data_IF_001808404979
#
_entry.id   IF_001808404979
#
_cell.length_a   1.000
_cell.length_b   1.000
_cell.length_c   1.000
_cell.angle_alpha   90.00
_cell.angle_beta   90.00
_cell.angle_gamma   90.00
#
_symmetry.space_group_name_H-M   'P 1'
#
loop_
_entity.id
_entity.type
_entity.pdbx_description
1 polymer ?
#
# COMPACT_ATOMS: atom_id res chain seq x y z
N UNK A 1 9.95 7.68 15.57
CA UNK A 1 10.69 8.82 14.04
C UNK A 1 11.50 7.84 13.81
N UNK A 2 11.50 7.18 12.53
CA UNK A 2 12.82 6.39 11.77
C UNK A 2 13.77 6.75 11.79
N UNK A 3 14.51 8.22 12.02
CA UNK A 3 15.73 9.12 12.68
C UNK A 3 16.34 8.45 13.78
N UNK A 4 15.22 7.86 14.27
CA UNK A 4 15.80 6.98 15.47
C UNK A 4 15.96 5.45 15.74
N UNK A 5 15.87 4.77 14.69
CA UNK A 5 15.69 3.07 14.50
C UNK A 5 16.64 2.92 14.82
N UNK A 6 18.17 3.63 14.73
CA UNK A 6 19.11 2.90 15.73
C UNK A 6 18.75 2.71 17.26
N UNK A 7 18.62 3.68 17.88
CA UNK A 7 18.58 3.97 19.45
C UNK A 7 17.44 2.68 20.04
N UNK A 8 16.05 2.44 19.25
CA UNK A 8 15.37 1.46 19.02
C UNK A 8 15.95 -0.14 18.93
N UNK A 9 16.77 -0.16 18.17
CA UNK A 9 17.64 -1.40 17.80
C UNK A 9 18.31 -1.91 19.16
N UNK A 10 19.54 -0.78 19.44
CA UNK A 10 20.13 -0.63 20.72
C UNK A 10 19.02 -1.04 22.06
N UNK A 11 17.61 -0.64 21.88
CA UNK A 11 16.63 -1.40 23.18
C UNK A 11 16.64 -2.51 23.04
N UNK A 12 16.13 -2.79 21.43
CA UNK A 12 15.80 -4.18 21.70
C UNK A 12 16.98 -5.10 22.03
N UNK A 13 18.08 -4.88 21.34
CA UNK A 13 19.35 -5.62 21.78
C UNK A 13 19.36 -5.97 22.99
N UNK A 14 18.87 -4.88 24.25
CA UNK A 14 18.90 -5.30 25.92
C UNK A 14 17.85 -5.85 26.40
N UNK A 15 16.45 -5.13 26.00
CA UNK A 15 15.84 -5.76 26.36
C UNK A 15 14.54 -6.94 25.59
N UNK A 16 14.80 -7.16 24.41
CA UNK A 16 14.15 -8.45 23.68
C UNK A 16 14.85 -8.73 22.71
N UNK A 17 15.76 -9.59 23.32
CA UNK A 17 17.22 -10.14 22.30
C UNK A 17 16.91 -11.11 21.04
N UNK A 18 15.56 -11.70 21.97
CA UNK A 18 15.24 -12.91 20.70
C UNK A 18 14.89 -11.75 19.33
N UNK A 19 13.96 -10.77 19.61
CA UNK A 19 13.62 -9.64 18.54
C UNK A 19 14.35 -9.00 18.17
N UNK A 20 15.15 -8.49 18.70
CA UNK A 20 16.76 -8.22 17.67
C UNK A 20 17.51 -9.51 16.97
N UNK A 21 17.81 -10.30 17.43
CA UNK A 21 17.71 -11.53 16.45
C UNK A 21 17.13 -11.50 15.55
N UNK A 22 15.68 -12.03 15.18
CA UNK A 22 14.49 -12.06 14.17
C UNK A 22 14.73 -10.91 13.47
N UNK A 23 15.32 -9.90 13.70
CA UNK A 23 15.37 -8.19 12.92
C UNK A 23 16.94 -8.66 12.05
N UNK A 24 18.24 -9.10 12.90
CA UNK A 24 19.26 -9.03 11.99
C UNK A 24 18.98 -10.28 11.16
N UNK A 25 18.12 -11.32 11.36
CA UNK A 25 18.02 -12.61 10.28
C UNK A 25 16.96 -11.99 9.25
N UNK A 26 16.26 -10.89 8.96
CA UNK A 26 15.26 -10.20 8.40
C UNK A 26 15.59 -9.17 7.49
N UNK A 27 15.98 -8.19 8.41
CA UNK A 27 17.11 -6.95 8.07
C UNK A 27 18.56 -6.37 8.07
N UNK A 28 18.34 -5.68 6.76
CA UNK A 28 19.68 -5.33 7.12
C UNK A 28 19.45 -3.34 7.37
N UNK A 29 20.39 -2.25 8.69
CA UNK A 29 19.86 -1.07 8.72
C UNK A 29 21.66 -0.35 8.65
N UNK A 30 21.50 0.61 8.17
CA UNK A 30 22.47 1.49 8.16
C UNK A 30 22.22 2.55 8.50
N UNK A 31 22.90 3.71 8.68
CA UNK A 31 22.93 5.21 8.98
C UNK A 31 24.01 5.71 8.50
N UNK A 32 23.95 7.05 7.57
CA UNK A 32 24.91 7.31 6.74
C UNK A 32 24.66 8.68 7.15
N UNK A 33 25.77 9.64 6.63
CA UNK A 33 25.83 11.49 6.29
C UNK A 33 26.16 11.59 4.93
N UNK A 34 25.46 12.45 4.36
CA UNK A 34 25.68 13.17 3.15
C UNK A 34 25.84 14.80 3.41
N UNK A 35 27.14 15.09 3.17
CA UNK A 35 27.73 16.63 2.91
C UNK A 35 27.93 17.06 1.42
N UNK A 36 28.19 18.03 1.58
CA UNK A 36 27.92 19.16 0.21
C UNK A 36 28.78 20.46 0.70
N UNK A 37 29.07 20.90 -0.36
CA UNK A 37 29.69 22.29 -0.49
C UNK A 37 28.69 23.64 -1.15
N UNK A 38 28.54 24.42 -0.37
CA UNK A 38 27.40 25.56 -0.79
C UNK A 38 28.39 26.08 -1.56
N UNK A 39 27.26 26.95 -3.07
CA UNK A 39 27.74 27.90 -3.80
C UNK A 39 27.63 28.86 -3.28
N UNK A 40 27.97 30.34 -3.28
CA UNK A 40 27.85 31.58 -2.77
C UNK A 40 26.43 32.03 -3.59
N UNK A 41 25.73 31.67 -4.86
CA UNK A 41 24.80 31.81 -5.35
C UNK A 41 23.39 30.88 -4.63
N UNK A 42 23.73 30.23 -4.04
CA UNK A 42 22.53 29.56 -3.41
C UNK A 42 22.56 30.23 -1.64
N UNK A 43 23.49 30.26 -1.18
CA UNK A 43 23.75 31.06 0.13
C UNK A 43 22.69 32.41 -0.02
N UNK A 44 22.64 32.84 -1.04
CA UNK A 44 21.99 34.03 -1.58
C UNK A 44 20.51 33.77 -1.44
N UNK A 45 20.19 32.59 -2.61
CA UNK A 45 19.13 32.18 -2.70
C UNK A 45 18.66 32.19 -1.62
N UNK A 46 18.63 31.11 -0.87
CA UNK A 46 18.15 30.32 0.48
C UNK A 46 18.14 31.17 1.81
N UNK A 47 19.52 31.28 1.82
CA UNK A 47 19.67 32.26 3.30
C UNK A 47 20.54 30.94 3.96
N UNK A 48 21.50 31.58 4.88
CA UNK A 48 22.41 30.96 5.62
C UNK A 48 21.62 29.48 6.39
N UNK A 49 20.57 29.87 7.47
CA UNK A 49 20.08 29.29 8.20
C UNK A 49 19.23 27.70 7.17
N UNK A 50 19.16 27.74 6.07
CA UNK A 50 18.14 26.78 5.37
C UNK A 50 19.29 26.03 4.80
N UNK A 51 20.56 26.56 4.33
CA UNK A 51 21.99 26.19 4.23
C UNK A 51 22.56 25.18 5.58
N UNK A 52 22.50 25.97 6.42
CA UNK A 52 23.44 24.67 7.75
C UNK A 52 22.46 24.04 7.86
N UNK A 53 20.46 23.86 7.86
CA UNK A 53 20.08 23.10 8.08
C UNK A 53 20.45 21.60 7.04
N UNK A 54 20.47 22.19 5.90
CA UNK A 54 20.45 21.45 5.39
C UNK A 54 22.07 20.31 4.72
N UNK A 55 22.99 21.34 5.35
CA UNK A 55 24.46 20.75 5.42
C UNK A 55 24.88 19.51 5.53
N UNK A 56 24.10 18.87 6.69
CA UNK A 56 24.14 18.03 6.86
C UNK A 56 23.01 16.69 7.12
N UNK A 57 22.80 15.90 6.31
CA UNK A 57 21.69 15.24 5.79
C UNK A 57 21.91 13.62 6.39
N UNK A 58 21.20 13.69 7.88
CA UNK A 58 21.27 11.92 8.14
C UNK A 58 20.24 10.84 7.06
N UNK A 59 20.85 10.54 6.34
CA UNK A 59 20.51 9.20 5.65
C UNK A 59 20.09 7.73 6.59
N UNK A 60 18.75 7.21 6.93
CA UNK A 60 18.70 6.02 7.25
C UNK A 60 18.68 5.17 5.76
N UNK A 61 19.56 4.14 5.89
CA UNK A 61 18.62 3.20 4.86
C UNK A 61 18.10 1.62 5.49
N UNK A 62 17.05 1.07 5.19
CA UNK A 62 16.26 -0.33 5.57
C UNK A 62 16.83 -1.12 4.18
N UNK A 63 16.65 -2.89 4.74
CA UNK A 63 16.89 -3.38 3.98
C UNK A 63 16.49 -4.60 4.12
N UNK A 64 15.19 -5.37 3.49
CA UNK A 64 15.09 -6.80 3.36
C UNK A 64 15.61 -7.40 2.95
N UNK A 65 16.37 -8.53 3.78
CA UNK A 65 17.31 -9.36 2.92
C UNK A 65 16.67 -10.70 2.19
N UNK A 66 15.12 -10.82 2.58
CA UNK A 66 14.87 -12.24 1.89
C UNK A 66 14.09 -11.34 0.47
N UNK A 67 13.30 -10.28 0.64
CA UNK A 67 12.69 -9.65 -0.61
C UNK A 67 13.57 -9.13 -1.31
N UNK A 68 14.63 -8.43 -0.61
CA UNK A 68 15.26 -7.12 -1.80
C UNK A 68 14.75 -5.71 -1.70
N UNK A 69 13.64 -5.54 -0.41
CA UNK A 69 13.09 -4.65 -0.67
C UNK A 69 13.90 -3.53 0.27
N UNK A 70 14.08 -2.65 -0.44
CA UNK A 70 15.43 -1.39 0.93
C UNK A 70 14.66 0.09 0.80
N UNK A 71 14.86 0.65 0.95
CA UNK A 71 14.26 2.07 1.40
C UNK A 71 15.45 2.97 2.11
N UNK A 72 15.52 4.13 1.37
CA UNK A 72 16.47 5.53 1.81
C UNK A 72 15.47 6.55 2.83
N UNK A 73 15.44 6.95 3.98
CA UNK A 73 15.32 8.21 4.25
C UNK A 73 16.12 8.90 4.74
N UNK A 74 15.75 10.07 4.50
CA UNK A 74 16.27 11.57 4.28
C UNK A 74 16.08 12.44 5.45
N UNK A 75 16.77 12.92 6.22
CA UNK A 75 15.99 13.99 7.23
C UNK A 75 15.49 15.07 6.89
N UNK A 76 16.31 15.79 5.54
CA UNK A 76 15.64 17.01 5.09
C UNK A 76 13.96 16.66 3.92
N UNK A 77 14.09 15.47 3.59
CA UNK A 77 12.84 14.91 2.70
C UNK A 77 11.85 14.37 3.85
N UNK A 78 12.11 14.21 4.84
CA UNK A 78 10.92 14.07 5.96
C UNK A 78 10.62 15.47 6.74
N UNK A 79 11.49 16.02 6.56
CA UNK A 79 10.47 17.74 7.16
C UNK A 79 10.13 18.34 5.87
N UNK A 80 10.08 18.24 4.73
CA UNK A 80 9.51 19.06 3.51
C UNK A 80 8.34 19.00 4.13
N UNK A 81 7.41 20.70 4.28
CA UNK A 81 6.21 21.05 4.65
C UNK A 81 5.20 19.94 3.80
N UNK A 82 3.89 19.78 4.79
CA UNK A 82 2.86 19.35 4.35
C UNK A 82 2.31 19.70 3.03
N UNK A 83 2.11 18.98 1.88
CA UNK A 83 1.94 19.11 0.06
C UNK A 83 0.83 20.01 0.51
N UNK A 84 1.14 21.44 -0.23
CA UNK A 84 -0.11 21.96 -0.59
C UNK A 84 -1.65 21.23 -1.12
N UNK A 85 -2.25 21.34 0.33
CA UNK A 85 -3.90 20.15 0.57
C UNK A 85 -4.61 20.88 -0.50
N UNK A 86 -4.93 22.23 -0.33
CA UNK A 86 -5.86 23.03 -0.79
C UNK A 86 -5.43 23.01 -2.33
N UNK A 87 -5.13 23.24 -2.98
CA UNK A 87 -4.64 23.16 -4.50
C UNK A 87 -4.54 21.13 -4.72
N UNK A 88 -4.09 20.26 -4.18
CA UNK A 88 -4.52 18.80 -4.46
C UNK A 88 -5.95 18.82 -4.36
N UNK A 89 -6.62 19.35 -2.97
CA UNK A 89 -8.79 19.36 -3.31
C UNK A 89 -8.61 19.80 -4.70
N UNK A 90 -8.55 21.14 -4.89
CA UNK A 90 -8.95 21.77 -6.58
C UNK A 90 -8.59 20.84 -7.41
N UNK A 91 -7.23 20.23 -7.52
CA UNK A 91 -7.78 19.55 -8.55
C UNK A 91 -8.44 17.99 -8.40
N UNK A 92 -8.79 17.59 -7.29
CA UNK A 92 -9.48 16.81 -7.30
C UNK A 92 -10.88 16.96 -7.54
N UNK A 93 -11.30 17.99 -6.98
CA UNK A 93 -12.54 18.28 -7.39
C UNK A 93 -12.68 18.62 -9.03
N UNK A 94 -12.52 19.07 -9.00
CA UNK A 94 -12.08 19.06 -10.90
C UNK A 94 -12.11 17.58 -11.34
N UNK A 95 -11.66 16.94 -11.58
CA UNK A 95 -11.28 15.62 -12.16
C UNK A 95 -12.58 14.81 -11.75
N UNK A 96 -13.06 14.80 -10.16
CA UNK A 96 -14.27 14.44 -10.33
C UNK A 96 -15.73 14.80 -10.87
N UNK A 97 -15.33 15.76 -11.19
CA UNK A 97 -16.85 16.94 -11.75
C UNK A 97 -16.64 16.27 -13.25
N UNK A 98 -15.25 16.31 -14.06
CA UNK A 98 -15.70 15.59 -15.37
C UNK A 98 -15.93 14.30 -15.65
N UNK A 99 -17.25 14.26 -16.01
CA UNK A 99 -17.99 12.82 -16.02
C UNK A 99 -18.13 12.68 -17.91
N UNK A 100 -17.66 13.76 -18.89
CA UNK A 100 -18.10 13.83 -20.00
C UNK A 100 -17.69 12.70 -21.03
N UNK A 101 -16.77 11.65 -20.79
CA UNK A 101 -16.42 10.58 -21.06
C UNK A 101 -16.65 9.34 -20.27
N UNK A 102 -17.02 9.78 -19.15
CA UNK A 102 -16.49 8.20 -18.09
C UNK A 102 -17.87 6.93 -18.31
N UNK A 103 -16.83 5.53 -19.18
CA UNK A 103 -17.98 4.91 -19.38
C UNK A 103 -18.26 4.20 -18.16
N UNK A 104 -17.90 4.15 -17.24
CA UNK A 104 -18.52 3.72 -15.49
C UNK A 104 -19.50 4.51 -15.37
N UNK A 105 -20.14 5.55 -15.61
CA UNK A 105 -21.21 5.45 -15.01
C UNK A 105 -22.34 5.28 -15.80
N UNK A 106 -22.20 4.51 -17.24
CA UNK A 106 -23.52 3.55 -17.58
C UNK A 106 -22.82 2.34 -17.87
N UNK A 107 -22.08 1.49 -17.08
CA UNK A 107 -21.22 0.41 -16.92
C UNK A 107 -21.92 -0.67 -18.24
N UNK A 108 -23.31 -1.24 -17.86
CA UNK A 108 -24.09 -1.57 -18.59
C UNK A 108 -23.96 -1.93 -19.82
N UNK A 109 -23.55 -0.26 -20.58
CA UNK A 109 -23.81 0.11 -21.72
C UNK A 109 -22.58 0.47 -22.73
N UNK A 110 -21.51 0.96 -21.69
CA UNK A 110 -20.16 1.38 -22.19
C UNK A 110 -19.36 0.05 -21.63
N UNK A 111 -19.16 -0.93 -21.14
CA UNK A 111 -18.43 -2.03 -20.71
C UNK A 111 -19.15 -3.17 -21.26
N UNK A 112 -17.88 -4.20 -21.51
CA UNK A 112 -18.80 -5.38 -21.74
C UNK A 112 -18.89 -6.52 -20.55
N UNK A 113 -19.78 -7.71 -20.68
CA UNK A 113 -19.54 -8.76 -19.62
C UNK A 113 -18.37 -9.83 -19.69
N UNK A 114 -18.75 -11.08 -18.93
CA UNK A 114 -17.58 -11.61 -18.83
C UNK A 114 -18.55 -12.72 -19.34
N UNK A 115 -18.37 -14.35 -20.05
CA UNK A 115 -19.00 -14.76 -20.57
C UNK A 115 -20.19 -15.14 -19.58
N UNK A 116 -20.23 -15.44 -17.92
CA UNK A 116 -20.48 -15.85 -17.02
C UNK A 116 -21.85 -14.64 -16.78
N UNK A 117 -21.82 -13.78 -17.33
CA UNK A 117 -22.76 -12.12 -17.32
C UNK A 117 -21.90 -11.27 -16.24
N UNK A 118 -22.57 -10.68 -15.45
CA UNK A 118 -22.13 -9.67 -14.13
C UNK A 118 -22.56 -10.08 -13.32
N UNK A 119 -21.77 -9.83 -12.21
CA UNK A 119 -21.88 -9.65 -10.77
C UNK A 119 -22.59 -8.76 -10.45
N UNK A 120 -23.64 -8.72 -9.65
CA UNK A 120 -24.49 -6.94 -9.51
C UNK A 120 -24.27 -7.23 -8.03
N UNK A 121 -23.72 -6.45 -7.13
CA UNK A 121 -23.73 -5.54 -6.16
C UNK A 121 -25.07 -4.47 -5.67
N UNK A 122 -25.09 -4.38 -4.21
CA UNK A 122 -26.15 -3.52 -4.02
C UNK A 122 -25.41 -1.81 -4.35
N UNK A 123 -24.07 -1.96 -4.59
CA UNK A 123 -23.02 -0.94 -4.49
C UNK A 123 -21.92 -0.59 -5.59
N UNK A 124 -22.34 -1.89 -6.10
CA UNK A 124 -21.62 -2.11 -7.32
C UNK A 124 -21.54 -3.33 -8.31
N UNK A 125 -21.08 -3.24 -9.40
CA UNK A 125 -21.66 -3.62 -10.71
C UNK A 125 -20.05 -4.58 -11.46
N UNK A 126 -19.70 -6.08 -11.54
CA UNK A 126 -18.74 -6.22 -12.43
C UNK A 126 -19.10 -6.22 -13.97
N UNK A 127 -17.64 -5.64 -14.78
CA UNK A 127 -17.93 -6.11 -16.29
C UNK A 127 -16.22 -7.00 -16.50
N UNK A 128 -16.35 -7.03 -17.86
CA UNK A 128 -15.39 -8.03 -18.21
C UNK A 128 -14.14 -6.41 -18.19
N UNK A 129 -13.06 -6.84 -18.22
CA UNK A 129 -12.00 -5.85 -18.65
C UNK A 129 -11.41 -5.68 -20.56
N UNK A 130 -11.85 -4.76 -21.31
CA UNK A 130 -12.15 -4.65 -22.69
C UNK A 130 -10.08 -4.69 -23.01
N UNK A 131 -9.08 -4.45 -22.18
CA UNK A 131 -7.94 -4.09 -22.35
C UNK A 131 -7.62 -5.44 -21.01
N UNK A 132 -7.53 -6.67 -21.50
CA UNK A 132 -7.08 -8.12 -20.27
C UNK A 132 -5.38 -7.46 -19.82
N UNK A 133 -5.57 -7.74 -18.54
CA UNK A 133 -4.34 -7.48 -18.23
C UNK A 133 -3.48 -9.13 -17.81
N UNK A 134 -5.16 -10.23 -17.41
CA UNK A 134 -4.61 -11.52 -17.71
C UNK A 134 -5.64 -12.20 -18.36
N UNK A 135 -6.10 -13.66 -19.05
CA UNK A 135 -7.13 -14.03 -19.07
C UNK A 135 -8.42 -14.25 -18.47
N UNK A 136 -8.14 -13.93 -17.42
CA UNK A 136 -9.54 -13.59 -16.36
C UNK A 136 -8.87 -12.00 -15.31
N UNK A 137 -9.70 -11.03 -16.14
CA UNK A 137 -9.45 -9.67 -15.95
C UNK A 137 -10.97 -9.22 -16.32
N UNK A 138 -11.20 -8.83 -15.00
CA UNK A 138 -12.50 -8.05 -14.68
C UNK A 138 -12.69 -6.81 -14.25
N UNK A 139 -13.62 -6.52 -14.02
CA UNK A 139 -13.55 -4.90 -13.23
C UNK A 139 -14.87 -5.04 -12.36
N UNK A 140 -14.38 -4.60 -11.06
CA UNK A 140 -15.49 -3.72 -10.25
C UNK A 140 -15.64 -2.60 -10.38
N UNK A 141 -17.31 -2.08 -10.83
CA UNK A 141 -17.33 -0.66 -10.63
C UNK A 141 -18.07 -0.10 -9.60
N UNK A 142 -17.75 0.55 -8.65
CA UNK A 142 -18.52 1.37 -7.63
C UNK A 142 -20.11 2.09 -8.65
N UNK A 143 -21.06 2.61 -7.72
CA UNK A 143 -22.43 2.90 -8.26
C UNK A 143 -21.49 4.69 -8.41
N UNK A 144 -21.05 5.05 -7.32
CA UNK A 144 -20.90 6.52 -6.89
C UNK A 144 -19.79 6.52 -8.07
N UNK A 145 -19.65 7.55 -8.84
CA UNK A 145 -18.26 8.38 -9.68
C UNK A 145 -17.38 8.72 -8.75
N UNK A 146 -17.11 9.24 -7.60
CA UNK A 146 -16.25 9.96 -7.10
C UNK A 146 -15.36 8.25 -6.18
N UNK A 147 -14.18 7.71 -6.09
CA UNK A 147 -13.51 6.89 -6.46
C UNK A 147 -13.06 6.93 -4.60
N UNK A 148 -13.43 8.25 -3.82
CA UNK A 148 -13.17 8.54 -2.35
C UNK A 148 -14.52 8.49 -1.69
N UNK A 149 -15.49 9.30 -2.29
CA UNK A 149 -17.05 8.83 -1.37
C UNK A 149 -17.36 7.12 -1.37
N UNK A 150 -17.20 6.69 -0.26
CA UNK A 150 -17.54 5.41 0.56
C UNK A 150 -17.88 5.18 1.56
N UNK A 151 -18.94 4.46 2.09
CA UNK A 151 -19.51 4.60 3.20
C UNK A 151 -18.55 2.94 3.58
N UNK A 152 -18.60 2.15 5.22
CA UNK A 152 -18.85 0.81 5.40
C UNK A 152 -19.81 0.03 4.45
N UNK A 153 -20.88 0.27 4.42
CA UNK A 153 -21.68 -0.61 3.45
C UNK A 153 -21.17 -1.18 2.08
N UNK A 154 -20.95 0.16 1.72
CA UNK A 154 -20.56 0.20 0.33
C UNK A 154 -19.40 -0.34 0.13
N UNK A 155 -18.21 -0.32 1.11
CA UNK A 155 -16.75 -0.82 0.70
C UNK A 155 -17.32 -2.18 1.32
N UNK A 156 -17.70 -2.61 1.70
CA UNK A 156 -17.97 -4.29 1.97
C UNK A 156 -18.82 -4.92 1.15
N UNK A 157 -20.05 -4.46 0.80
CA UNK A 157 -20.50 -4.50 -0.58
C UNK A 157 -19.57 -5.03 -1.96
N UNK A 158 -18.22 -4.07 -1.77
CA UNK A 158 -17.21 -3.89 -3.44
C UNK A 158 -16.26 -5.19 -2.56
N UNK A 159 -16.36 -5.45 -1.46
CA UNK A 159 -15.20 -6.72 -1.61
C UNK A 159 -16.34 -8.19 -1.34
N UNK A 160 -17.62 -8.35 -1.02
CA UNK A 160 -18.17 -9.37 -1.34
C UNK A 160 -18.61 -9.58 -3.00
N UNK A 161 -18.71 -8.90 -3.33
CA UNK A 161 -19.01 -8.48 -4.91
C UNK A 161 -17.89 -8.90 -5.78
N UNK A 162 -16.73 -8.60 -5.38
CA UNK A 162 -15.04 -9.05 -6.23
C UNK A 162 -15.43 -10.49 -6.20
N UNK A 163 -15.43 -11.21 -4.14
CA UNK A 163 -15.27 -12.83 -3.80
C UNK A 163 -16.32 -13.62 -4.79
N UNK A 164 -17.68 -13.12 -5.28
CA UNK A 164 -19.02 -13.42 -5.95
C UNK A 164 -18.16 -13.70 -7.16
N UNK A 165 -17.30 -12.72 -7.71
CA UNK A 165 -16.90 -12.58 -9.22
C UNK A 165 -16.10 -13.18 -9.20
N UNK A 166 -14.91 -13.25 -8.37
CA UNK A 166 -13.62 -14.49 -8.52
C UNK A 166 -14.36 -16.40 -8.27
N UNK A 167 -15.33 -16.84 -7.46
CA UNK A 167 -16.13 -17.86 -7.36
C UNK A 167 -16.61 -18.40 -8.82
N UNK A 168 -17.22 -17.20 -9.69
CA UNK A 168 -17.71 -17.41 -10.99
C UNK A 168 -16.43 -17.66 -11.95
N UNK A 169 -15.32 -16.57 -12.05
CA UNK A 169 -14.20 -16.76 -12.83
C UNK A 169 -13.39 -17.91 -12.69
N UNK A 170 -13.60 -18.84 -11.22
CA UNK A 170 -13.06 -19.90 -11.15
C UNK A 170 -13.75 -21.45 -11.50
N UNK A 171 -15.04 -21.32 -11.15
CA UNK A 171 -15.65 -22.26 -12.05
C UNK A 171 -15.79 -22.02 -13.42
N UNK A 172 -15.85 -21.04 -14.25
CA UNK A 172 -15.38 -21.30 -15.35
C UNK A 172 -13.87 -21.14 -16.53
N UNK A 173 -13.28 -20.85 -15.68
CA UNK A 173 -11.90 -21.12 -15.91
C UNK A 173 -11.08 -22.58 -15.26
N UNK A 174 -11.23 -22.50 -14.46
CA UNK A 174 -10.23 -23.55 -13.46
C UNK A 174 -9.29 -23.48 -13.22
N UNK A 175 -8.93 -21.58 -13.19
CA UNK A 175 -8.01 -20.93 -12.48
C UNK A 175 -8.38 -20.48 -10.83
N UNK A 176 -7.17 -20.71 -10.37
CA UNK A 176 -7.35 -20.62 -8.12
C UNK A 176 -6.18 -19.32 -7.71
N UNK A 177 -6.45 -18.41 -8.36
CA UNK A 177 -5.07 -17.31 -8.08
C UNK A 177 -5.72 -16.10 -8.02
N UNK A 178 -6.31 -15.56 -7.23
CA UNK A 178 -7.08 -14.58 -7.68
C UNK A 178 -6.25 -13.22 -6.73
N UNK A 179 -6.54 -12.11 -7.60
CA UNK A 179 -5.42 -10.97 -6.94
C UNK A 179 -6.63 -9.82 -7.19
N UNK A 180 -6.83 -8.88 -6.32
CA UNK A 180 -7.62 -7.38 -6.47
C UNK A 180 -6.41 -6.45 -6.76
N UNK A 181 -6.84 -5.52 -7.50
CA UNK A 181 -6.00 -4.20 -7.37
C UNK A 181 -7.03 -3.06 -7.33
N UNK A 182 -6.50 -1.79 -7.03
CA UNK A 182 -7.57 -0.69 -6.94
C UNK A 182 -6.19 0.27 -7.13
N UNK A 183 -6.40 1.12 -8.78
CA UNK A 183 -5.73 1.96 -9.02
C UNK A 183 -6.65 3.29 -8.69
N UNK A 184 -6.41 4.05 -7.17
CA UNK A 184 -7.03 5.61 -7.25
C UNK A 184 -6.36 6.78 -7.89
N UNK A 185 -7.22 7.44 -8.84
CA UNK A 185 -6.65 8.63 -9.69
C UNK A 185 -5.47 7.84 -10.61
N UNK A 186 -5.01 9.39 -11.62
CA UNK A 186 -4.20 8.85 -12.34
C UNK A 186 -2.59 8.34 -12.11
N UNK A 187 -2.28 9.37 -10.88
CA UNK A 187 -1.26 9.10 -10.17
C UNK A 187 -1.16 7.68 -9.59
N UNK A 188 -1.77 6.97 -9.70
CA UNK A 188 -2.18 5.52 -9.27
C UNK A 188 -2.10 4.38 -10.28
N UNK A 189 -2.60 4.83 -11.80
CA UNK A 189 -2.77 4.45 -12.98
C UNK A 189 -4.00 4.04 -13.41
N UNK A 190 -4.57 4.52 -12.45
CA UNK A 190 -6.30 5.13 -12.75
C UNK A 190 -6.41 5.49 -14.58
N UNK A 191 -7.06 4.65 -15.26
CA UNK A 191 -7.31 5.41 -16.30
C UNK A 191 -8.31 5.89 -16.56
N UNK A 192 -9.57 5.82 -15.68
CA UNK A 192 -11.11 6.20 -15.47
C UNK A 192 -11.09 6.59 -14.19
N UNK A 193 -11.79 8.52 -13.88
CA UNK A 193 -11.37 8.66 -12.62
C UNK A 193 -12.36 7.70 -11.93
N UNK A 194 -13.47 7.13 -12.25
CA UNK A 194 -14.87 6.84 -11.76
C UNK A 194 -14.34 5.72 -10.57
N UNK A 195 -14.57 5.24 -9.28
CA UNK A 195 -14.29 4.23 -8.73
C UNK A 195 -14.69 3.10 -9.45
N UNK A 196 -13.36 2.20 -9.24
CA UNK A 196 -13.13 0.91 -9.81
C UNK A 196 -12.18 -0.07 -9.22
N UNK A 197 -12.29 -0.87 -9.15
CA UNK A 197 -11.18 -2.03 -8.45
C UNK A 197 -11.15 -3.09 -9.66
N UNK A 198 -9.36 -3.66 -10.02
CA UNK A 198 -9.48 -4.51 -11.36
C UNK A 198 -9.70 -5.87 -10.54
N UNK A 199 -9.97 -7.08 -10.86
CA UNK A 199 -10.36 -8.22 -10.55
C UNK A 199 -9.70 -9.58 -11.49
N UNK A 200 -8.44 -9.81 -10.59
CA UNK A 200 -7.39 -10.85 -11.99
C UNK A 200 -7.58 -12.17 -11.34
N UNK A 201 -8.01 -13.30 -12.17
CA UNK A 201 -7.70 -14.52 -11.72
C UNK A 201 -6.35 -15.12 -12.43
N UNK A 202 -5.46 -15.80 -12.00
CA UNK A 202 -4.33 -16.02 -12.64
C UNK A 202 -4.50 -17.54 -12.34
N UNK A 203 -3.44 -18.32 -13.30
CA UNK A 203 -3.19 -20.24 -13.27
C UNK A 203 -2.28 -20.10 -12.20
N UNK A 204 -1.65 -18.94 -12.08
CA UNK A 204 -0.45 -19.28 -10.69
C UNK A 204 -0.69 -18.30 -10.22
N UNK A 205 0.04 -18.00 -9.20
CA UNK A 205 0.29 -16.60 -8.36
C UNK A 205 0.83 -15.37 -9.08
N UNK A 206 0.19 -14.60 -8.93
CA UNK A 206 1.17 -13.37 -9.85
C UNK A 206 2.76 -13.05 -9.29
N UNK A 207 3.72 -12.74 -10.00
CA UNK A 207 5.26 -13.04 -9.61
C UNK A 207 5.38 -12.42 -8.13
N UNK A 208 4.93 -11.59 -7.52
CA UNK A 208 5.60 -10.76 -6.52
C UNK A 208 4.76 -11.75 -5.25
N UNK A 209 3.76 -12.47 -5.42
CA UNK A 209 3.03 -13.34 -4.60
C UNK A 209 3.48 -14.53 -4.48
N UNK A 210 4.26 -15.48 -5.83
CA UNK A 210 5.07 -16.65 -6.30
C UNK A 210 5.93 -16.30 -5.16
N UNK A 211 7.18 -15.19 -5.46
CA UNK A 211 8.38 -15.08 -4.78
C UNK A 211 7.86 -14.88 -3.39
N UNK A 212 7.24 -14.22 -2.76
CA UNK A 212 7.26 -14.35 -1.47
C UNK A 212 6.35 -15.24 -0.64
N UNK A 213 5.83 -16.27 -1.36
CA UNK A 213 5.62 -17.52 -1.13
C UNK A 213 6.67 -18.51 -1.05
N UNK A 214 7.62 -18.37 -2.43
CA UNK A 214 9.09 -18.68 -2.24
C UNK A 214 10.08 -18.36 -0.83
N UNK A 215 9.62 -17.59 -0.65
CA UNK A 215 10.75 -16.27 0.49
C UNK A 215 10.01 -16.98 1.84
N UNK A 216 8.91 -17.31 1.92
CA UNK A 216 8.43 -18.03 3.20
C UNK A 216 8.66 -19.04 3.57
N UNK A 217 8.63 -20.21 1.85
CA UNK A 217 9.14 -21.46 2.32
C UNK A 217 10.38 -21.66 2.95
N UNK A 218 11.40 -21.05 2.15
CA UNK A 218 12.30 -20.90 2.16
C UNK A 218 12.84 -20.65 3.90
N UNK A 219 11.92 -19.13 4.06
CA UNK A 219 12.24 -18.60 5.73
C UNK A 219 12.33 -19.67 6.74
N UNK A 220 10.96 -20.63 6.59
CA UNK A 220 10.53 -21.94 7.31
C UNK A 220 11.70 -22.83 7.28
N UNK A 221 11.90 -23.26 6.36
CA UNK A 221 12.96 -24.57 5.91
C UNK A 221 14.44 -24.11 6.66
N UNK A 222 14.59 -22.69 6.75
CA UNK A 222 15.92 -22.27 7.38
C UNK A 222 15.77 -22.02 8.79
N UNK A 223 14.90 -21.52 9.34
CA UNK A 223 14.60 -20.66 10.82
C UNK A 223 13.55 -21.71 11.35
N UNK A 224 12.98 -22.07 10.82
CA UNK A 224 11.36 -23.16 12.24
C UNK A 224 10.75 -22.23 12.42
N UNK A 225 10.60 -20.79 11.33
CA UNK A 225 9.40 -19.27 11.80
C UNK A 225 8.51 -19.45 10.58
N UNK A 226 7.61 -18.54 11.15
CA UNK A 226 7.08 -18.09 9.99
C UNK A 226 7.21 -16.94 9.88
N UNK A 227 8.08 -16.38 8.07
CA UNK A 227 8.35 -15.02 7.64
C UNK A 227 7.64 -14.02 7.93
N UNK A 228 6.26 -14.22 7.69
CA UNK A 228 5.27 -12.90 8.01
C UNK A 228 5.19 -13.15 9.58
N UNK A 229 5.39 -13.57 10.28
CA UNK A 229 4.96 -13.69 11.88
C UNK A 229 6.30 -12.65 12.57
N UNK A 230 7.60 -13.24 12.26
CA UNK A 230 8.98 -12.63 12.47
C UNK A 230 8.58 -11.42 12.29
N UNK A 231 8.11 -10.88 10.75
CA UNK A 231 8.32 -9.34 10.03
C UNK A 231 7.19 -8.83 11.34
N UNK A 232 6.51 -9.60 11.12
CA UNK A 232 5.19 -8.85 12.29
C UNK A 232 5.62 -8.47 13.35
N UNK A 233 6.57 -9.30 14.42
CA UNK A 233 6.88 -9.25 15.24
C UNK A 233 7.86 -7.95 15.31
N UNK A 234 8.88 -8.17 14.84
CA UNK A 234 9.91 -6.97 15.03
C UNK A 234 9.19 -5.43 14.74
N UNK A 235 7.98 -5.30 13.66
CA UNK A 235 7.63 -4.36 13.46
C UNK A 235 6.32 -3.82 14.63
N UNK A 236 6.02 -4.91 15.44
CA UNK A 236 5.34 -4.14 16.88
C UNK A 236 6.28 -4.36 17.93
N UNK A 237 7.47 -4.88 17.62
CA UNK A 237 8.52 -4.36 18.96
C UNK A 237 9.29 -2.94 18.84
N UNK A 238 9.12 -2.62 17.19
CA UNK A 238 9.57 -0.92 17.01
C UNK A 238 8.44 -0.34 17.08
N UNK A 239 7.09 -0.68 17.54
CA UNK A 239 6.05 0.41 17.93
C UNK A 239 5.09 0.60 16.18
N UNK A 240 5.58 0.31 15.50
CA UNK A 240 4.92 -0.06 13.75
C UNK A 240 3.94 -0.99 13.28
N UNK A 241 3.53 -2.04 14.99
CA UNK A 241 2.64 -2.82 14.34
C UNK A 241 1.80 -2.90 15.75
N UNK A 242 0.38 -3.60 15.08
CA UNK A 242 -0.53 -3.84 15.86
C UNK A 242 -1.36 -5.10 15.39
N UNK A 243 -2.61 -5.50 16.33
CA UNK A 243 -3.32 -6.43 16.24
C UNK A 243 -4.59 -6.12 16.45
N UNK A 244 -5.48 -6.05 15.27
CA UNK A 244 -6.81 -5.29 15.20
C UNK A 244 -7.75 -6.55 15.16
N UNK A 245 -8.23 -7.35 15.70
CA UNK A 245 -9.15 -8.55 15.47
C UNK A 245 -8.20 -9.59 15.35
N UNK A 246 -8.37 -10.62 13.94
CA UNK A 246 -7.38 -11.35 13.37
C UNK A 246 -6.36 -11.25 12.72
N UNK A 247 -6.62 -10.04 12.21
CA UNK A 247 -5.21 -9.27 11.84
C UNK A 247 -4.82 -8.40 12.25
N UNK A 248 -3.53 -8.50 11.11
CA UNK A 248 -2.21 -7.63 11.80
C UNK A 248 -1.86 -7.02 10.66
N UNK A 249 -1.63 -5.36 11.30
CA UNK A 249 -1.61 -3.95 10.55
C UNK A 249 -0.44 -3.28 10.96
N UNK A 250 0.59 -3.31 10.23
CA UNK A 250 1.74 -2.20 10.26
C UNK A 250 2.14 -1.72 9.35
N UNK A 251 2.94 -0.35 9.59
CA UNK A 251 3.65 0.29 8.70
C UNK A 251 5.08 -0.79 8.70
N UNK A 252 5.43 -0.32 7.20
CA UNK A 252 7.20 -1.21 7.40
C UNK A 252 8.21 -0.42 7.00
N UNK A 253 9.63 -1.11 7.96
CA UNK A 253 10.42 -0.01 7.79
C UNK A 253 11.26 -0.18 6.59
N UNK A 254 10.62 -0.91 5.39
CA UNK A 254 11.47 -1.00 3.71
C UNK A 254 10.54 -0.92 2.69
N UNK A 255 9.38 0.07 3.05
CA UNK A 255 8.58 0.40 2.19
C UNK A 255 8.43 0.85 0.57
N UNK A 256 7.69 0.50 -0.33
CA UNK A 256 7.60 0.43 -1.97
C UNK A 256 7.64 2.21 -1.90
N UNK A 257 6.52 2.44 -1.56
CA UNK A 257 6.42 3.87 -1.65
C UNK A 257 5.61 4.71 -0.52
N UNK A 258 5.41 6.23 -0.37
CA UNK A 258 5.08 6.75 1.04
C UNK A 258 3.72 5.71 1.66
N UNK A 259 3.47 6.07 2.75
CA UNK A 259 2.46 5.77 3.75
C UNK A 259 2.33 4.68 3.08
N UNK A 260 3.22 3.43 3.36
CA UNK A 260 2.62 2.16 3.33
C UNK A 260 2.58 1.41 4.40
N UNK A 261 0.95 0.80 3.90
CA UNK A 261 0.44 0.08 4.87
C UNK A 261 0.10 -1.11 4.78
N UNK A 262 0.53 -2.19 5.66
CA UNK A 262 0.39 -3.60 5.38
C UNK A 262 -0.54 -4.11 6.37
N UNK A 263 -1.17 -5.41 5.43
CA UNK A 263 -2.35 -5.83 6.56
C UNK A 263 -2.20 -7.41 6.10
N UNK A 264 -1.93 -8.09 7.60
CA UNK A 264 -2.31 -9.29 7.24
C UNK A 264 -2.99 -10.39 7.81
N UNK A 265 -3.84 -11.60 7.31
CA UNK A 265 -4.75 -11.79 7.78
C UNK A 265 -5.46 -13.43 7.00
N UNK A 266 -5.95 -13.89 7.57
CA UNK A 266 -5.83 -15.69 7.59
C UNK A 266 -7.26 -16.04 7.41
N UNK A 267 -8.12 -15.05 6.90
CA UNK A 267 -10.09 -15.61 7.06
C UNK A 267 -10.48 -14.99 5.50
N UNK A 268 -11.32 -15.89 5.03
CA UNK A 268 -11.51 -15.39 3.95
C UNK A 268 -12.53 -13.28 4.02
N UNK A 269 -12.15 -12.53 3.70
CA UNK A 269 -12.22 -11.71 3.44
C UNK A 269 -13.38 -11.11 3.16
N UNK A 270 -14.31 -11.62 2.05
CA UNK A 270 -15.63 -11.62 2.12
C UNK A 270 -16.94 -11.41 3.44
N UNK A 271 -16.47 -12.62 4.59
CA UNK A 271 -16.83 -13.05 5.22
C UNK A 271 -16.66 -12.70 7.06
N UNK A 272 -14.81 -11.54 6.22
CA UNK A 272 -14.32 -11.07 7.99
C UNK A 272 -14.99 -9.71 7.89
N UNK A 273 -16.01 -9.30 8.65
CA UNK A 273 -16.58 -7.79 9.04
C UNK A 273 -15.55 -7.06 9.56
N UNK A 274 -14.51 -7.52 10.09
CA UNK A 274 -13.85 -6.61 11.42
C UNK A 274 -12.73 -6.43 10.60
N UNK A 275 -11.94 -7.37 9.09
CA UNK A 275 -11.33 -6.91 8.41
C UNK A 275 -11.81 -5.86 7.83
N UNK A 276 -12.69 -6.00 6.98
CA UNK A 276 -13.82 -4.99 6.35
C UNK A 276 -13.68 -3.95 6.87
N UNK A 277 -13.69 -3.95 7.89
CA UNK A 277 -13.95 -2.54 9.09
C UNK A 277 -12.42 -1.56 9.42
N UNK A 278 -11.81 -2.90 9.96
CA UNK A 278 -10.80 -2.18 9.70
C UNK A 278 -10.25 -1.51 8.80
N UNK A 279 -9.85 -2.53 7.41
CA UNK A 279 -9.82 -2.03 6.16
C UNK A 279 -10.16 -0.60 5.78
N UNK A 280 -11.63 -0.71 5.91
CA UNK A 280 -12.60 0.63 5.95
C UNK A 280 -11.47 1.79 6.54
N UNK A 281 -11.82 1.59 8.20
CA UNK A 281 -10.85 2.76 8.76
C UNK A 281 -9.79 3.48 8.70
N UNK A 282 -8.46 2.43 7.98
CA UNK A 282 -7.51 2.64 7.48
C UNK A 282 -7.32 3.40 6.09
N UNK A 283 -8.34 3.30 5.11
CA UNK A 283 -8.04 4.29 3.76
C UNK A 283 -9.16 5.24 4.27
N UNK A 284 -10.17 5.01 5.18
CA UNK A 284 -10.56 6.81 5.90
C UNK A 284 -9.68 7.88 6.42
N UNK A 285 -8.79 6.97 7.04
CA UNK A 285 -8.10 7.80 8.22
C UNK A 285 -6.40 7.88 6.50
N UNK A 286 -6.41 7.78 6.00
CA UNK A 286 -5.45 7.57 4.88
C UNK A 286 -6.03 9.20 4.16
N UNK A 287 -7.08 9.03 3.98
CA UNK A 287 -7.83 10.06 2.82
C UNK A 287 -8.34 11.19 3.97
N UNK A 288 -8.80 11.31 4.75
CA UNK A 288 -9.60 12.60 5.34
C UNK A 288 -8.71 13.10 6.40
N UNK A 289 -7.67 11.89 6.88
CA UNK A 289 -6.36 12.93 7.59
C UNK A 289 -5.19 13.10 7.54
N UNK A 290 -4.92 12.15 6.26
CA UNK A 290 -3.62 12.09 6.04
C UNK A 290 -3.28 12.89 4.47
N UNK A 291 -4.53 13.38 4.01
CA UNK A 291 -4.64 13.45 2.42
C UNK A 291 -3.95 12.80 1.18
N UNK A 292 -4.41 11.61 1.76
CA UNK A 292 -3.55 10.47 0.64
C UNK A 292 -5.02 10.63 -0.52
N UNK A 293 -4.85 11.25 -1.45
CA UNK A 293 -6.20 11.33 -2.72
C UNK A 293 -5.69 10.38 -3.82
N UNK A 294 -4.78 9.92 -3.72
CA UNK A 294 -4.27 9.14 -5.41
C UNK A 294 -3.43 7.64 -4.13
N UNK A 295 -3.54 6.76 -4.33
CA UNK A 295 -3.29 5.53 -3.82
C UNK A 295 -3.15 4.21 -4.78
N UNK A 296 -2.67 3.11 -4.58
CA UNK A 296 -2.50 2.05 -4.57
C UNK A 296 -2.95 0.94 -3.18
N UNK A 297 -3.90 0.29 -3.90
CA UNK A 297 -4.35 -0.92 -2.64
C UNK A 297 -4.12 -2.23 -3.94
N UNK A 298 -3.70 -3.36 -2.92
CA UNK A 298 -3.34 -4.11 -3.61
C UNK A 298 -3.99 -5.89 -2.59
N UNK A 299 -4.71 -6.42 -3.03
CA UNK A 299 -4.95 -7.62 -2.15
C UNK A 299 -4.66 -8.91 -2.77
N UNK A 300 -4.29 -9.99 -2.17
CA UNK A 300 -4.33 -11.17 -1.91
C UNK A 300 -5.05 -11.83 -1.24
N UNK A 301 -5.85 -12.68 -1.17
CA UNK A 301 -6.64 -13.20 -0.20
C UNK A 301 -6.05 -14.56 0.08
N UNK A 302 -6.61 -14.69 1.16
CA UNK A 302 -5.56 -16.00 2.31
C UNK A 302 -6.06 -17.69 1.06
N UNK A 303 -4.90 -18.03 1.21
CA UNK A 303 -4.83 -19.40 0.31
C UNK A 303 -4.19 -20.09 1.27
N UNK A 304 -4.91 -21.37 2.04
CA UNK A 304 -4.49 -22.40 2.89
C UNK A 304 -3.35 -23.28 1.89
N UNK A 305 -3.24 -23.32 0.99
CA UNK A 305 -2.23 -24.47 0.21
C UNK A 305 -0.96 -23.36 -0.36
N UNK A 306 -0.47 -21.82 0.68
CA UNK A 306 0.47 -20.72 0.19
C UNK A 306 1.16 -20.81 1.55
N UNK A 307 2.60 -20.58 1.36
CA UNK A 307 2.62 -20.34 3.08
C UNK A 307 3.20 -18.79 3.34
N UNK A 308 1.98 -17.84 2.48
CA UNK A 308 1.87 -16.43 3.06
C UNK A 308 0.47 -16.61 3.28
N UNK A 309 0.05 -15.39 4.07
CA UNK A 309 -1.16 -14.98 4.77
C UNK A 309 -1.77 -14.50 3.29
N UNK A 310 -3.24 -13.89 3.46
CA UNK A 310 -3.73 -12.82 3.08
C UNK A 310 -3.05 -11.98 3.01
N UNK A 311 -2.63 -10.87 2.27
CA UNK A 311 -2.14 -9.87 2.41
C UNK A 311 -2.83 -8.72 1.52
N UNK A 312 -2.87 -7.68 2.51
CA UNK A 312 -3.07 -5.78 1.61
C UNK A 312 -1.80 -5.17 2.32
N UNK A 313 -1.87 -4.86 0.67
CA UNK A 313 -0.61 -3.52 0.53
C UNK A 313 -1.31 -2.17 0.68
N UNK A 314 -1.10 -0.77 0.91
CA UNK A 314 -1.90 0.24 0.55
C UNK A 314 -0.70 1.44 0.67
N UNK A 315 -0.38 2.15 -0.72
CA UNK A 315 0.65 3.16 -0.55
C UNK A 315 0.36 4.47 -1.41
N UNK A 316 0.47 5.54 -0.75
CA UNK A 316 0.53 6.59 -1.28
C UNK A 316 1.40 6.82 -2.45
N UNK A 317 0.99 7.22 -3.69
CA UNK A 317 0.97 7.93 -4.90
C UNK A 317 1.58 9.04 -4.94
N UNK A 318 1.11 10.03 -3.72
CA UNK A 318 1.71 11.59 -3.40
C UNK A 318 0.75 12.68 -4.17
N UNK A 319 0.96 13.64 -4.12
CA UNK A 319 0.25 14.61 -4.28
C UNK A 319 -0.52 14.78 -5.92
N UNK A 320 -1.56 14.59 -6.00
CA UNK A 320 -2.27 14.83 -7.03
C UNK A 320 -2.15 16.01 -8.34
N UNK A 321 -1.74 16.59 -7.65
CA UNK A 321 -1.30 18.31 -8.29
C UNK A 321 0.51 18.48 -8.42
N UNK A 322 0.96 17.38 -7.73
CA UNK A 322 2.60 17.63 -8.49
C UNK A 322 2.69 16.98 -9.80
N UNK A 323 3.26 17.80 -11.22
CA UNK A 323 3.44 17.85 -11.98
C UNK A 323 5.07 16.29 -12.61
N UNK A 324 5.45 16.93 -11.37
CA UNK A 324 6.57 15.04 -11.04
C UNK A 324 6.11 13.50 -10.93
N UNK A 325 6.35 12.91 -11.97
CA UNK A 325 6.14 11.14 -11.93
C UNK A 325 6.30 10.58 -10.29
N UNK A 326 5.60 10.21 -10.08
CA UNK A 326 5.52 9.57 -8.68
C UNK A 326 6.42 8.21 -8.59
N UNK A 327 6.80 7.98 -9.37
CA UNK A 327 8.47 6.91 -9.46
C UNK A 327 9.15 7.42 -10.32
N UNK A 328 10.17 7.49 -9.94
CA UNK A 328 11.34 7.90 -10.20
C UNK A 328 12.53 6.79 -10.64
N UNK A 329 14.30 6.69 -11.24
CA UNK A 329 14.60 5.47 -11.38
C UNK A 329 15.17 4.85 -10.11
N UNK A 330 15.14 5.33 -8.82
CA UNK A 330 15.56 4.96 -7.75
C UNK A 330 14.31 3.82 -7.72
N UNK A 331 13.39 4.10 -7.66
CA UNK A 331 12.46 3.39 -7.26
C UNK A 331 12.14 2.21 -8.55
N UNK A 332 12.41 2.64 -9.55
CA UNK A 332 12.77 1.53 -10.68
C UNK A 332 13.76 0.45 -10.81
N UNK A 333 15.02 1.31 -10.36
CA UNK A 333 15.91 0.29 -10.73
C UNK A 333 17.14 0.63 -8.98
N UNK A 334 17.14 0.79 -8.14
CA UNK A 334 17.58 0.79 -6.79
C UNK A 334 16.27 0.90 -5.95
N UNK A 335 16.98 1.39 -4.55
CA UNK A 335 16.05 1.67 -3.57
C UNK A 335 14.93 2.60 -3.23
N UNK A 336 13.61 2.16 -3.20
CA UNK A 336 12.55 3.78 -2.69
C UNK A 336 13.25 4.57 -2.00
N UNK A 337 13.08 5.94 -2.59
CA UNK A 337 13.21 7.08 -1.28
C UNK A 337 12.28 7.54 -0.76
N UNK A 338 12.53 7.67 0.11
CA UNK A 338 11.15 7.88 1.50
C UNK A 338 10.78 8.71 1.68
N UNK A 339 9.99 9.83 1.58
CA UNK A 339 9.74 11.09 2.58
C UNK A 339 9.18 11.39 3.55
N UNK A 340 8.18 9.84 3.76
CA UNK A 340 7.39 10.17 5.24
C UNK A 340 7.83 9.26 6.49
N UNK A 341 7.43 9.25 7.28
CA UNK A 341 8.19 9.16 8.61
C UNK A 341 6.83 7.62 8.78
N UNK A 342 7.30 6.23 8.56
CA UNK A 342 6.81 5.36 8.92
C UNK A 342 5.69 5.30 10.28
N UNK A 343 6.43 6.03 11.58
CA UNK A 343 5.94 6.33 13.02
C UNK A 343 4.87 6.98 13.10
N UNK A 344 4.99 8.67 12.39
CA UNK A 344 4.18 9.17 12.06
C UNK A 344 2.87 8.53 11.24
N UNK A 345 2.80 7.94 10.39
CA UNK A 345 2.06 7.31 9.46
C UNK A 345 0.92 6.34 10.88
N UNK A 346 1.98 5.29 10.97
CA UNK A 346 1.30 4.15 11.93
C UNK A 346 0.56 4.61 12.90
N UNK A 347 1.25 6.30 13.79
CA UNK A 347 0.56 6.41 14.85
C UNK A 347 -1.23 6.67 14.53
N UNK A 348 -1.38 7.51 13.53
CA UNK A 348 -2.62 7.75 13.29
C UNK A 348 -3.23 6.28 13.02
N UNK A 349 -2.53 5.47 11.89
CA UNK A 349 -3.39 4.39 11.70
C UNK A 349 -3.91 3.45 13.11
N UNK A 350 -3.24 3.67 13.71
CA UNK A 350 -3.86 2.79 15.51
C UNK A 350 -4.58 3.88 15.87
N UNK A 351 -4.91 4.98 16.15
CA UNK A 351 -5.63 5.84 16.37
C UNK A 351 -6.64 5.49 16.12
N UNK A 352 -7.22 4.81 14.71
CA UNK A 352 -8.40 5.15 13.82
C UNK A 352 -8.67 3.28 14.24
N UNK A 353 -7.77 2.57 14.47
CA UNK A 353 -8.34 1.20 14.83
C UNK A 353 -8.51 1.14 16.09
N UNK A 354 -8.40 1.79 16.96
CA UNK A 354 -8.40 1.52 18.32
C UNK A 354 -10.36 2.79 18.61
N UNK A 355 -10.54 3.54 17.60
CA UNK A 355 -11.57 4.53 17.53
C UNK A 355 -13.10 3.51 17.09
#
# INVERSE_FOLDING_TARGET
MITHLRDYLLDLKREQKDIHEIFNRIYDFECGEGHFKVSEGLKERFGTKFIESAENQRIISTYNRWTGEGSLFNSMRLKKPVTDTETARKVLDELIKDKKRCDFCKPELYTPEDNFGRVVGRHSITASNIAKYDAWSGLLIFRKHDPLDFTLEEFSDYIMTASEWFKMAEKSSGFHFPFLVWNCLPRAGASQIHGHMQLLLGRRPYARIAFLDDVSRRYRERYGSSYHDDVFSVHRALGLGAESGEARVYATITPLKEKEIIITFKTDASKDSDLQNHLFKILRCLIDECGVYSFNLSMHPFNAEMEIPGIIRIVDRGNIASASSDMGGMELFGSSVIGSDPYIIFERIKGALDA
#
